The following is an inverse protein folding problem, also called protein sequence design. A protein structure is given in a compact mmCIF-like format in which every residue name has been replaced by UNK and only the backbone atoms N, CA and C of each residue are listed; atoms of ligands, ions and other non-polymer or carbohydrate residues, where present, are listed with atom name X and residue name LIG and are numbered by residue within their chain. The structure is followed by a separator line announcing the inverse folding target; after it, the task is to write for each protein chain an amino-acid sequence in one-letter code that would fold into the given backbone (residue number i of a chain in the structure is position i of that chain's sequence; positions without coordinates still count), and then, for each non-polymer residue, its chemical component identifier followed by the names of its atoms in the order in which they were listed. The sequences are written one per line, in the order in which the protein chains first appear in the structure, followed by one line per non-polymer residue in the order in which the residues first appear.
data_IF_465607506017
#
_entry.id   IF_465607506017
#
_cell.length_a   1.000
_cell.length_b   1.000
_cell.length_c   1.000
_cell.angle_alpha   90.00
_cell.angle_beta   90.00
_cell.angle_gamma   90.00
#
_symmetry.space_group_name_H-M   'P 1'
#
loop_
_entity.id
_entity.type
_entity.pdbx_description
1 polymer ?
#
# COMPACT_ATOMS: atom_id res chain seq x y z
N UNK A 1 -7.78 -17.52 -2.90
CA UNK A 1 -8.45 -16.72 -2.72
C UNK A 1 -7.97 -15.10 -3.53
N UNK A 2 -9.16 -14.21 -4.17
CA UNK A 2 -8.77 -13.16 -4.73
C UNK A 2 -8.67 -12.25 -3.44
N UNK A 3 -7.94 -10.97 -3.20
CA UNK A 3 -7.63 -9.99 -2.16
C UNK A 3 -8.15 -8.75 -3.04
N UNK A 4 -8.76 -7.60 -2.47
CA UNK A 4 -8.94 -6.20 -3.42
C UNK A 4 -7.89 -5.21 -2.49
N UNK A 5 -7.34 -4.91 -3.16
CA UNK A 5 -6.41 -4.08 -2.38
C UNK A 5 -6.20 -3.16 -3.21
N UNK A 6 -6.44 -1.37 -2.54
CA UNK A 6 -6.57 -0.09 -2.22
C UNK A 6 -5.48 0.43 -2.46
N UNK A 7 -4.85 1.25 -3.53
CA UNK A 7 -4.51 2.20 -3.68
C UNK A 7 -4.46 3.53 -3.92
N UNK A 8 -3.30 4.39 -3.78
CA UNK A 8 -4.22 6.40 -4.23
C UNK A 8 -4.52 6.19 -5.85
N UNK A 9 -3.32 5.31 -5.99
CA UNK A 9 -3.84 4.47 -7.96
C UNK A 9 -5.44 4.35 -8.15
N UNK A 10 -5.76 3.30 -7.44
CA UNK A 10 -6.72 2.49 -7.44
C UNK A 10 -7.28 1.43 -6.45
N UNK A 11 -8.26 0.76 -7.24
CA UNK A 11 -8.55 -0.83 -6.36
C UNK A 11 -7.89 -1.84 -7.62
N UNK A 12 -6.97 -2.48 -6.83
CA UNK A 12 -6.46 -3.32 -7.54
C UNK A 12 -6.92 -5.09 -7.25
N UNK A 13 -6.64 -6.40 -7.51
CA UNK A 13 -7.05 -7.35 -7.70
C UNK A 13 -5.54 -8.12 -7.31
N UNK A 14 -4.94 -8.69 -6.46
CA UNK A 14 -4.57 -9.83 -6.06
C UNK A 14 -5.17 -11.17 -5.84
N UNK A 15 -4.12 -12.14 -6.75
CA UNK A 15 -4.56 -13.41 -6.65
C UNK A 15 -3.69 -14.11 -5.68
N UNK A 16 -4.24 -14.73 -4.89
CA UNK A 16 -3.52 -15.42 -3.13
C UNK A 16 -4.21 -16.77 -3.38
N UNK A 17 -2.99 -17.81 -4.10
CA UNK A 17 -3.07 -19.16 -4.31
C UNK A 17 -3.29 -19.67 -3.06
N UNK A 18 -3.10 -20.26 -2.00
CA UNK A 18 -3.47 -20.87 -0.95
C UNK A 18 -3.77 -19.91 0.60
N UNK A 19 -4.76 -19.23 0.63
CA UNK A 19 -5.18 -18.61 1.43
C UNK A 19 -4.88 -18.54 2.98
N UNK A 20 -4.51 -20.27 3.60
CA UNK A 20 -4.42 -20.72 4.69
C UNK A 20 -3.33 -20.78 4.85
N UNK A 21 -2.05 -20.83 4.01
CA UNK A 21 -0.48 -20.89 4.27
C UNK A 21 -0.22 -18.82 3.84
N UNK A 22 -0.92 -18.44 3.60
CA UNK A 22 0.08 -17.24 2.80
C UNK A 22 0.34 -16.44 4.05
N UNK A 23 1.10 -15.64 4.20
CA UNK A 23 2.00 -14.91 5.25
C UNK A 23 1.96 -13.39 4.83
N UNK A 24 2.11 -12.05 5.75
CA UNK A 24 2.22 -10.92 4.91
C UNK A 24 3.51 -10.75 4.29
N UNK A 25 4.41 -11.46 4.27
CA UNK A 25 5.74 -11.59 3.86
C UNK A 25 5.03 -11.89 2.18
N UNK A 26 4.63 -13.02 2.10
CA UNK A 26 4.23 -13.44 1.04
C UNK A 26 3.26 -12.69 -0.12
N UNK A 27 2.20 -12.14 0.70
CA UNK A 27 1.41 -10.84 -0.05
C UNK A 27 2.18 -9.82 -0.60
N UNK A 28 3.04 -9.45 0.13
CA UNK A 28 4.26 -8.40 -0.35
C UNK A 28 4.55 -8.81 -1.65
N UNK A 29 5.12 -10.04 -1.29
CA UNK A 29 5.82 -10.50 -2.95
C UNK A 29 5.30 -10.47 -3.91
N UNK A 30 3.65 -10.99 -3.72
CA UNK A 30 2.44 -11.07 -4.82
C UNK A 30 2.40 -10.11 -5.11
N UNK A 31 2.07 -9.10 -4.28
CA UNK A 31 1.98 -7.57 -4.88
C UNK A 31 3.07 -6.85 -5.84
N UNK A 32 4.26 -7.05 -4.93
CA UNK A 32 5.18 -6.97 -5.86
C UNK A 32 5.51 -7.40 -7.23
N UNK A 33 5.11 -8.93 -7.65
CA UNK A 33 5.23 -9.30 -8.90
C UNK A 33 3.80 -8.74 -9.48
N UNK A 34 2.61 -8.87 -9.21
CA UNK A 34 1.67 -8.20 -9.95
C UNK A 34 0.96 -7.02 -10.46
N UNK A 35 1.92 -6.26 -9.42
CA UNK A 35 1.83 -4.63 -9.39
C UNK A 35 2.88 -3.83 -9.66
N UNK A 36 3.92 -4.31 -9.41
CA UNK A 36 5.49 -3.69 -9.46
C UNK A 36 5.85 -2.59 -8.63
N UNK A 37 5.08 -3.03 -7.45
CA UNK A 37 5.62 -1.98 -6.51
C UNK A 37 6.75 -3.11 -5.02
N UNK A 38 7.84 -2.06 -4.75
CA UNK A 38 8.53 -3.35 -4.42
C UNK A 38 7.97 -2.68 -2.97
N UNK A 39 8.48 -4.12 -2.81
CA UNK A 39 8.04 -4.99 -1.49
C UNK A 39 8.91 -4.20 -0.12
N UNK A 40 9.57 -3.72 -0.33
CA UNK A 40 10.13 -2.38 0.86
C UNK A 40 9.80 -1.16 1.12
N UNK A 41 8.82 -0.60 -0.37
CA UNK A 41 7.95 0.09 -0.46
C UNK A 41 6.40 0.65 -0.03
N UNK A 42 6.27 -0.90 0.20
CA UNK A 42 4.72 -1.31 0.60
C UNK A 42 4.61 -1.19 2.37
N UNK A 43 3.32 -0.30 2.31
CA UNK A 43 2.77 -0.05 3.81
C UNK A 43 1.18 -0.61 3.63
N UNK A 44 0.92 -2.18 4.07
CA UNK A 44 0.00 -2.89 4.51
C UNK A 44 -1.03 -2.49 5.45
N UNK A 45 -1.58 -1.91 5.28
CA UNK A 45 -2.80 -1.95 6.29
C UNK A 45 -4.40 -1.76 6.27
N UNK A 46 -5.05 -2.66 7.21
CA UNK A 46 -6.79 -2.56 7.01
C UNK A 46 -7.46 -1.02 7.38
N UNK A 47 -6.36 -0.12 8.00
CA UNK A 47 -7.30 1.20 7.80
C UNK A 47 -7.25 1.90 6.94
N UNK A 48 -7.99 2.12 5.61
CA UNK A 48 -8.40 3.16 4.72
C UNK A 48 -8.18 4.09 4.95
N UNK A 49 -7.52 5.33 5.64
CA UNK A 49 -7.96 6.53 5.65
C UNK A 49 -6.59 6.77 6.06
N UNK A 50 -5.33 5.92 5.89
CA UNK A 50 -3.79 6.08 5.18
C UNK A 50 -3.54 6.48 4.15
N UNK A 51 -4.78 6.05 3.18
CA UNK A 51 -5.03 6.81 1.66
C UNK A 51 -5.36 8.10 1.42
N UNK A 52 -5.69 8.33 2.40
CA UNK A 52 -6.12 10.21 2.75
C UNK A 52 -5.36 11.31 2.97
N UNK A 53 -4.19 10.46 3.45
CA UNK A 53 -3.13 11.64 4.20
C UNK A 53 -2.42 12.10 2.52
N UNK A 54 -3.22 13.48 2.77
CA UNK A 54 -2.56 14.55 1.65
C UNK A 54 -1.44 15.41 2.61
N UNK A 55 -0.07 14.90 1.53
CA UNK A 55 0.90 16.08 1.79
C UNK A 55 0.96 15.86 3.47
N UNK A 56 2.60 15.20 3.71
CA UNK A 56 3.23 15.54 4.77
C UNK A 56 3.48 17.61 4.74
N UNK A 57 3.12 18.26 5.56
CA UNK A 57 3.32 19.32 5.70
C UNK A 57 4.58 19.63 5.49
N UNK A 58 4.78 20.56 4.43
CA UNK A 58 6.13 21.63 4.10
C UNK A 58 6.06 22.29 5.06
N UNK A 59 6.76 22.32 6.20
CA UNK A 59 7.19 23.71 7.32
C UNK A 59 7.13 24.88 6.09
N UNK A 60 5.80 25.82 6.50
CA UNK A 60 6.46 26.65 5.56
C UNK A 60 7.06 27.60 6.52
N UNK A 61 8.02 27.98 5.77
CA UNK A 61 9.25 29.06 5.79
C UNK A 61 8.38 30.27 5.90
N UNK A 62 8.36 30.83 7.09
CA UNK A 62 8.03 32.12 7.07
C UNK A 62 8.86 33.52 6.82
N UNK A 63 8.38 34.48 5.75
CA UNK A 63 9.12 34.97 5.01
C UNK A 63 9.34 36.63 5.98
N UNK A 64 9.01 36.61 7.28
CA UNK A 64 8.99 37.73 8.33
C UNK A 64 9.21 37.41 9.46
N UNK A 65 10.62 37.58 10.03
CA UNK A 65 11.53 38.00 10.95
C UNK A 65 12.48 38.66 11.00
#
# INVERSE_FOLDING_TARGET
MILRIRSRDGLERVTVPDPSATTVATLRSLIESQLGVPAAAQTLSLDPSLLLLSKAQTPALDPSA
#
